data_IF_813883671735
#
_entry.id   IF_813883671735
#
_cell.length_a   1.000
_cell.length_b   1.000
_cell.length_c   1.000
_cell.angle_alpha   90.00
_cell.angle_beta   90.00
_cell.angle_gamma   90.00
#
_symmetry.space_group_name_H-M   'P 1'
#
loop_
_entity.id
_entity.type
_entity.pdbx_description
1 polymer ?
#
# COMPACT_ATOMS: atom_id res chain seq x y z
N UNK A 1 -2.55 29.29 20.07
CA UNK A 1 -3.25 29.86 19.22
C UNK A 1 -3.97 30.88 19.83
N UNK A 2 -4.55 32.46 19.13
CA UNK A 2 -4.61 33.25 19.47
C UNK A 2 -6.26 33.32 19.41
N UNK A 3 -6.86 33.29 20.75
CA UNK A 3 -8.46 34.07 21.24
C UNK A 3 -9.17 34.61 19.62
N UNK A 4 -10.21 33.97 19.27
CA UNK A 4 -10.74 35.36 17.66
C UNK A 4 -10.28 35.28 16.89
N UNK A 5 -9.26 34.41 16.40
CA UNK A 5 -8.83 34.63 14.88
C UNK A 5 -10.02 33.78 13.67
N UNK A 6 -10.38 34.89 13.10
CA UNK A 6 -11.53 34.21 11.88
C UNK A 6 -10.55 33.97 10.78
N UNK A 7 -10.81 32.71 10.50
CA UNK A 7 -10.05 32.31 8.90
C UNK A 7 -11.07 31.82 8.01
N UNK A 8 -10.38 32.52 6.77
CA UNK A 8 -11.63 32.60 5.45
C UNK A 8 -11.25 31.01 4.48
N UNK A 9 -11.88 30.10 4.32
CA UNK A 9 -10.73 28.84 3.84
C UNK A 9 -11.45 28.90 2.14
N UNK A 10 -11.96 29.19 1.81
CA UNK A 10 -12.48 29.30 0.49
C UNK A 10 -13.45 31.10 -0.27
N UNK A 11 -12.18 31.84 -0.15
CA UNK A 11 -12.00 32.90 -1.37
C UNK A 11 -11.93 32.57 -2.16
N UNK A 12 -11.79 33.87 -3.40
CA UNK A 12 -11.66 34.20 -4.46
C UNK A 12 -10.07 33.87 -4.62
N UNK A 13 -9.03 34.41 -3.30
CA UNK A 13 -7.73 34.25 -3.21
C UNK A 13 -6.96 33.15 -3.17
N UNK A 14 -7.93 32.26 -2.24
CA UNK A 14 -7.61 30.94 -1.68
C UNK A 14 -7.91 30.29 -2.71
N UNK A 15 -8.88 30.47 -3.49
CA UNK A 15 -9.29 29.21 -4.79
C UNK A 15 -7.99 29.60 -5.77
N UNK A 16 -7.71 30.58 -5.79
CA UNK A 16 -6.61 30.96 -7.49
C UNK A 16 -5.61 29.96 -6.62
N UNK A 17 -4.67 30.82 -4.80
CA UNK A 17 -3.68 30.15 -4.96
C UNK A 17 -3.56 28.19 -4.94
N UNK A 18 -4.97 27.55 -4.60
CA UNK A 18 -5.01 26.65 -4.49
C UNK A 18 -4.61 25.83 -5.76
N UNK A 19 -5.60 26.26 -6.39
CA UNK A 19 -5.01 25.83 -8.10
C UNK A 19 -3.76 25.85 -8.57
N UNK A 20 -3.14 26.99 -8.53
CA UNK A 20 -1.59 26.95 -8.45
C UNK A 20 -0.30 26.01 -8.22
N UNK A 21 -1.18 26.03 -6.72
CA UNK A 21 -0.32 24.63 -6.32
C UNK A 21 -0.69 23.22 -6.51
N UNK A 22 -1.87 23.28 -7.05
CA UNK A 22 -1.95 22.05 -7.74
C UNK A 22 -1.43 21.82 -8.88
N UNK A 23 -1.80 22.95 -9.68
CA UNK A 23 -0.67 23.02 -11.07
C UNK A 23 0.88 22.37 -10.68
N UNK A 24 1.61 23.15 -9.98
CA UNK A 24 2.73 22.87 -9.87
C UNK A 24 2.81 21.19 -9.18
N UNK A 25 1.89 21.08 -8.73
CA UNK A 25 2.33 19.29 -8.04
C UNK A 25 1.83 18.49 -9.51
N UNK A 26 0.83 18.82 -10.11
CA UNK A 26 0.72 18.23 -11.77
C UNK A 26 1.61 18.53 -12.54
N UNK A 27 2.48 19.55 -12.48
CA UNK A 27 3.76 19.46 -13.28
C UNK A 27 5.24 18.41 -13.27
N UNK A 28 5.01 18.30 -11.82
CA UNK A 28 6.25 17.26 -11.17
C UNK A 28 5.59 15.62 -10.96
N UNK A 29 4.62 15.59 -11.32
CA UNK A 29 3.34 14.18 -11.43
C UNK A 29 3.72 13.70 -12.66
N UNK A 30 3.86 12.15 -12.20
CA UNK A 30 3.63 11.32 -13.23
C UNK A 30 2.11 11.16 -13.47
N UNK A 31 1.76 11.71 -15.08
CA UNK A 31 -0.16 11.61 -15.48
C UNK A 31 -0.12 10.54 -15.82
N UNK A 32 0.56 9.43 -16.44
CA UNK A 32 -0.12 8.21 -16.58
C UNK A 32 -1.55 7.57 -15.72
N UNK A 33 -2.18 8.16 -15.87
CA UNK A 33 -3.38 8.49 -14.96
C UNK A 33 -4.17 6.52 -15.74
N UNK A 34 -4.17 6.36 -17.19
CA UNK A 34 -4.77 5.34 -17.49
C UNK A 34 -4.19 4.11 -16.97
N UNK A 35 -3.10 3.94 -16.59
CA UNK A 35 -2.30 2.46 -16.34
C UNK A 35 -1.46 3.08 -14.47
N UNK A 36 -2.45 3.56 -13.53
CA UNK A 36 -2.14 4.27 -12.33
C UNK A 36 -3.01 3.05 -11.79
N UNK A 37 -2.55 2.57 -10.61
CA UNK A 37 -3.63 1.25 -9.98
C UNK A 37 -4.52 2.52 -8.97
N UNK A 38 -3.88 3.72 -8.40
CA UNK A 38 -4.68 4.71 -7.82
C UNK A 38 -5.66 5.59 -8.72
N UNK A 39 -5.77 5.35 -9.92
CA UNK A 39 -7.08 6.08 -11.05
C UNK A 39 -8.43 6.04 -10.42
N UNK A 40 -8.99 6.91 -10.25
CA UNK A 40 -10.47 7.11 -10.00
C UNK A 40 -10.41 6.88 -8.33
N UNK A 41 -9.38 7.11 -7.38
CA UNK A 41 -9.44 6.90 -6.35
C UNK A 41 -7.93 7.95 -5.39
N UNK A 42 -7.89 8.62 -6.68
CA UNK A 42 -6.40 9.18 -6.81
C UNK A 42 -6.80 11.17 -5.96
N UNK A 43 -6.85 11.61 -4.53
CA UNK A 43 -7.23 12.92 -4.12
C UNK A 43 -6.66 13.55 -5.47
N UNK A 44 -5.12 13.80 -5.83
CA UNK A 44 -4.89 14.56 -6.92
C UNK A 44 -5.54 14.55 -8.16
N UNK A 45 -6.02 13.71 -8.79
CA UNK A 45 -7.00 13.44 -9.73
C UNK A 45 -8.06 14.06 -9.65
N UNK A 46 -8.73 14.16 -8.26
CA UNK A 46 -10.42 14.54 -7.90
C UNK A 46 -10.04 15.92 -7.90
N UNK A 47 -9.33 16.58 -7.30
CA UNK A 47 -8.75 18.29 -7.15
C UNK A 47 -8.57 19.04 -8.19
N UNK A 48 -7.84 18.05 -9.51
CA UNK A 48 -7.75 18.48 -10.63
C UNK A 48 -9.08 18.87 -11.65
N UNK A 49 -9.75 17.56 -11.12
CA UNK A 49 -11.10 17.62 -11.83
C UNK A 49 -11.43 19.33 -11.28
N UNK A 50 -11.91 18.99 -9.66
CA UNK A 50 -12.82 20.09 -9.13
C UNK A 50 -12.56 21.59 -9.61
N UNK A 51 -10.82 21.34 -9.36
CA UNK A 51 -10.40 23.18 -10.07
C UNK A 51 -10.36 23.32 -11.49
N UNK A 52 -10.76 22.47 -12.24
CA UNK A 52 -10.78 22.81 -14.27
C UNK A 52 -9.19 23.06 -14.21
N UNK A 53 -8.32 21.89 -14.11
CA UNK A 53 -7.04 21.72 -14.41
C UNK A 53 -6.82 21.04 -15.50
N UNK A 54 -6.53 21.28 -16.83
CA UNK A 54 -6.57 20.30 -18.03
C UNK A 54 -5.05 20.51 -18.73
N UNK A 55 -4.14 21.58 -18.02
CA UNK A 55 -3.03 21.51 -19.01
C UNK A 55 -1.81 22.24 -17.87
N UNK A 56 -1.06 21.21 -17.72
CA UNK A 56 0.58 22.35 -16.90
C UNK A 56 1.25 22.47 -17.78
N UNK A 57 1.28 22.34 -19.06
CA UNK A 57 2.52 22.67 -20.27
C UNK A 57 3.43 23.68 -19.89
N UNK A 58 2.66 25.07 -19.37
CA UNK A 58 3.46 25.96 -18.78
C UNK A 58 4.59 25.80 -17.63
N UNK A 59 4.66 24.54 -17.29
CA UNK A 59 5.29 24.18 -16.17
C UNK A 59 6.22 23.11 -16.46
N UNK A 60 6.53 22.22 -17.82
CA UNK A 60 7.03 21.33 -18.16
C UNK A 60 8.64 21.30 -18.05
N UNK A 61 9.05 22.73 -18.50
CA UNK A 61 10.22 22.64 -18.45
C UNK A 61 11.43 21.82 -17.16
N UNK A 62 10.45 22.06 -15.99
CA UNK A 62 10.94 21.31 -14.41
C UNK A 62 10.57 19.74 -14.71
N UNK A 63 10.15 18.95 -15.89
CA UNK A 63 10.41 17.49 -15.33
C UNK A 63 11.32 16.58 -15.67
N UNK A 64 11.98 17.19 -16.91
CA UNK A 64 12.92 16.60 -17.54
C UNK A 64 14.21 15.89 -17.01
N UNK A 65 14.32 16.49 -16.06
CA UNK A 65 15.86 15.99 -15.22
C UNK A 65 15.47 14.93 -13.72
N UNK A 66 14.13 14.50 -13.19
CA UNK A 66 14.06 13.92 -12.32
C UNK A 66 13.01 12.45 -12.21
N UNK A 67 13.53 11.80 -13.21
CA UNK A 67 12.80 10.28 -13.83
C UNK A 67 13.35 9.64 -12.80
N UNK A 68 12.86 9.35 -11.65
CA UNK A 68 13.58 8.04 -10.36
C UNK A 68 13.47 6.53 -11.19
N UNK A 69 14.05 5.81 -10.54
CA UNK A 69 13.51 4.46 -10.99
C UNK A 69 12.32 4.38 -10.24
N UNK A 70 11.69 3.10 -10.52
CA UNK A 70 10.24 2.91 -9.35
C UNK A 70 11.72 1.26 -8.60
N UNK A 71 10.87 1.47 -7.14
CA UNK A 71 11.37 0.23 -6.50
C UNK A 71 10.39 -0.77 -6.20
N UNK A 72 10.14 -1.85 -6.97
CA UNK A 72 9.32 -3.04 -6.85
C UNK A 72 10.05 -3.97 -6.24
N UNK A 73 11.01 -3.79 -5.94
CA UNK A 73 12.08 -5.56 -4.76
C UNK A 73 11.02 -5.29 -3.42
N UNK A 74 10.17 -5.32 -2.89
CA UNK A 74 9.27 -5.33 -1.61
C UNK A 74 8.22 -6.61 -2.58
N UNK A 75 8.05 -7.27 -1.85
CA UNK A 75 7.63 -8.77 -2.11
C UNK A 75 5.43 -7.89 -1.84
N UNK A 76 5.81 -6.80 -1.03
CA UNK A 76 4.07 -6.23 -1.34
C UNK A 76 3.77 -5.37 -1.73
N UNK A 77 4.76 -4.09 -1.63
CA UNK A 77 4.66 -2.90 -1.89
C UNK A 77 5.85 -2.38 -3.42
N UNK A 78 4.88 -1.58 -3.95
CA UNK A 78 5.67 -0.81 -5.25
C UNK A 78 5.46 0.69 -4.57
N UNK A 79 7.36 1.31 -4.72
CA UNK A 79 6.86 2.46 -4.71
C UNK A 79 7.61 3.33 -5.91
N UNK A 80 6.86 4.43 -6.36
CA UNK A 80 7.03 5.06 -7.77
C UNK A 80 7.31 6.12 -7.04
N UNK A 81 8.00 6.93 -7.16
CA UNK A 81 8.87 8.42 -6.64
C UNK A 81 8.47 9.71 -7.49
N UNK A 82 8.09 9.48 -8.94
CA UNK A 82 7.22 10.16 -9.72
C UNK A 82 6.17 10.60 -9.56
N UNK A 83 5.20 9.70 -8.93
CA UNK A 83 3.87 10.03 -8.52
C UNK A 83 3.92 10.72 -6.80
N UNK A 84 4.43 11.24 -6.20
CA UNK A 84 4.88 11.32 -5.21
C UNK A 84 4.62 12.92 -5.03
N UNK A 85 3.97 13.42 -4.55
CA UNK A 85 3.82 14.77 -4.04
C UNK A 85 4.68 15.26 -3.21
N UNK A 86 5.30 14.60 -1.99
CA UNK A 86 6.09 15.25 -1.15
C UNK A 86 5.23 15.50 0.30
N UNK A 87 3.85 14.91 0.45
CA UNK A 87 3.05 15.32 1.58
C UNK A 87 3.64 14.60 2.55
N UNK A 88 4.32 13.71 2.49
CA UNK A 88 5.02 13.08 4.20
C UNK A 88 4.21 12.36 4.76
N UNK A 89 2.83 12.09 4.06
CA UNK A 89 2.05 11.68 5.12
C UNK A 89 2.71 9.83 5.55
N UNK A 90 3.04 8.94 4.59
CA UNK A 90 3.85 7.55 4.84
C UNK A 90 4.92 7.65 5.58
N UNK A 91 6.14 8.98 5.70
CA UNK A 91 7.17 8.99 6.52
C UNK A 91 6.65 9.15 7.80
N UNK A 92 5.22 10.07 7.72
CA UNK A 92 4.67 9.85 9.71
C UNK A 92 3.82 8.21 10.12
N UNK A 93 3.43 8.24 9.18
CA UNK A 93 2.51 7.13 9.24
C UNK A 93 3.57 5.83 9.51
N UNK A 94 5.10 5.71 8.91
CA UNK A 94 5.71 4.59 8.91
C UNK A 94 6.57 4.96 10.62
N UNK A 95 7.11 6.37 10.56
CA UNK A 95 7.64 6.61 12.08
C UNK A 95 7.03 6.94 12.94
N UNK A 96 5.56 7.53 13.16
CA UNK A 96 4.68 7.33 14.42
C UNK A 96 3.71 6.39 14.56
N UNK A 97 3.18 5.69 13.72
CA UNK A 97 2.15 4.65 13.99
C UNK A 97 2.77 3.53 14.08
N UNK A 98 3.93 2.53 13.21
CA UNK A 98 4.68 1.61 13.37
C UNK A 98 5.79 1.08 13.91
N UNK A 99 6.52 2.72 14.35
CA UNK A 99 7.49 3.04 15.09
C UNK A 99 8.84 2.70 14.30
N UNK A 100 8.66 2.15 13.06
CA UNK A 100 9.89 1.58 12.17
C UNK A 100 10.68 2.81 10.88
N UNK A 101 10.01 4.07 10.93
CA UNK A 101 10.56 4.96 10.60
C UNK A 101 11.75 4.77 9.34
N UNK A 102 11.45 3.50 8.47
CA UNK A 102 12.26 2.97 7.16
C UNK A 102 12.04 4.34 6.31
N UNK A 103 10.92 5.13 5.69
CA UNK A 103 10.72 6.00 5.02
C UNK A 103 10.90 7.88 5.40
N UNK A 104 11.80 8.47 4.63
CA UNK A 104 12.42 9.90 5.45
C UNK A 104 12.25 10.46 4.00
N UNK A 105 12.73 11.91 3.97
CA UNK A 105 12.83 12.97 3.64
C UNK A 105 14.43 13.00 2.79
N UNK A 106 14.53 12.69 1.97
CA UNK A 106 15.99 12.52 1.31
C UNK A 106 16.27 14.09 0.68
N UNK A 107 17.80 14.14 0.35
CA UNK A 107 17.59 15.66 -0.12
C UNK A 107 17.73 17.11 -0.25
N UNK A 108 17.53 18.23 -1.12
CA UNK A 108 16.68 19.29 -0.36
C UNK A 108 16.48 19.84 -1.50
N UNK A 109 15.67 20.95 -1.82
CA UNK A 109 14.64 21.60 -2.97
C UNK A 109 14.53 21.11 -3.90
N UNK A 110 14.97 20.87 -4.80
CA UNK A 110 14.06 20.38 -5.81
C UNK A 110 13.91 19.07 -6.33
N UNK A 111 15.73 18.82 -5.82
CA UNK A 111 15.97 16.97 -5.23
C UNK A 111 15.58 16.35 -3.91
N UNK A 112 14.47 16.87 -3.41
CA UNK A 112 13.50 16.22 -2.61
C UNK A 112 13.13 15.07 -2.83
N UNK A 113 12.99 14.01 -2.01
CA UNK A 113 12.65 12.70 -2.66
C UNK A 113 12.05 12.28 -1.22
N UNK A 114 11.07 11.08 -0.99
CA UNK A 114 10.98 10.26 0.31
C UNK A 114 11.47 8.89 -0.28
N UNK A 115 12.18 8.28 0.46
CA UNK A 115 13.06 7.11 0.20
C UNK A 115 13.31 6.38 0.94
N UNK A 116 13.65 5.22 1.43
CA UNK A 116 14.50 4.51 2.38
C UNK A 116 15.82 5.13 2.70
N UNK A 117 16.51 4.63 3.95
CA UNK A 117 17.15 5.48 4.45
C UNK A 117 18.80 5.12 3.32
N UNK A 118 19.63 6.02 2.72
CA UNK A 118 20.40 6.18 1.94
C UNK A 118 19.78 5.97 0.45
N UNK A 119 18.77 6.19 0.04
CA UNK A 119 18.77 5.64 -0.90
C UNK A 119 18.59 3.89 -1.74
N UNK A 120 18.42 3.76 -0.59
CA UNK A 120 18.51 1.41 -0.55
C UNK A 120 17.05 1.32 -1.11
N UNK A 121 16.86 0.10 -1.42
CA UNK A 121 15.40 -0.47 -2.00
C UNK A 121 15.07 -0.95 -0.79
N UNK A 122 13.61 -1.15 -0.63
CA UNK A 122 12.82 -1.20 0.05
C UNK A 122 12.62 -3.12 0.36
N UNK A 123 13.54 -3.60 -0.64
CA UNK A 123 14.04 -5.13 0.28
C UNK A 123 14.82 -5.17 1.15
N UNK A 124 15.89 -4.04 1.13
CA UNK A 124 17.22 -4.06 2.14
C UNK A 124 16.87 -3.40 2.97
N UNK A 125 16.13 -3.13 3.48
CA UNK A 125 15.78 -2.30 4.46
C UNK A 125 14.56 -3.02 5.47
N UNK A 126 14.71 -2.52 7.16
CA UNK A 126 13.80 -3.57 8.08
C UNK A 126 12.37 -3.03 7.83
N UNK A 127 11.97 -3.23 6.43
CA UNK A 127 10.79 -2.82 6.53
C UNK A 127 9.68 -4.65 6.66
N UNK A 128 8.79 -3.96 7.76
CA UNK A 128 7.66 -5.13 8.39
C UNK A 128 6.41 -5.60 7.09
N UNK A 129 6.21 -4.77 5.70
CA UNK A 129 5.63 -4.58 4.68
C UNK A 129 3.48 -4.38 5.11
N UNK A 130 3.65 -3.67 6.49
CA UNK A 130 2.24 -3.69 7.09
C UNK A 130 1.50 -2.60 5.89
N UNK A 131 1.62 -2.02 5.39
CA UNK A 131 0.79 -1.04 3.77
C UNK A 131 0.38 -0.25 4.97
N UNK A 132 0.75 0.45 5.90
CA UNK A 132 0.47 1.66 6.81
C UNK A 132 0.79 3.24 5.77
N UNK A 133 1.85 3.05 5.10
CA UNK A 133 2.44 3.98 4.23
C UNK A 133 1.48 3.92 2.84
N UNK A 134 1.33 2.98 2.29
CA UNK A 134 0.52 2.96 0.93
C UNK A 134 -0.94 3.37 1.18
N UNK A 135 -1.66 2.86 2.37
CA UNK A 135 -3.39 3.23 3.00
C UNK A 135 -3.45 4.71 2.94
N UNK A 136 -2.21 5.38 3.54
CA UNK A 136 -2.13 6.68 3.93
C UNK A 136 -1.38 7.71 2.56
N UNK A 137 -1.09 7.01 1.53
CA UNK A 137 -0.92 7.84 -0.11
C UNK A 137 -1.99 7.81 -0.56
N UNK A 138 -2.21 9.36 -0.55
CA UNK A 138 -2.73 10.29 -1.27
C UNK A 138 -3.10 9.84 -3.18
N UNK A 139 -1.49 9.51 -3.69
CA UNK A 139 -1.61 9.69 -4.59
C UNK A 139 -0.94 7.79 -5.52
N UNK A 140 -0.27 7.32 -6.61
CA UNK A 140 -0.03 6.29 -6.82
C UNK A 140 1.28 6.17 -6.37
N UNK A 141 1.53 6.74 -5.70
CA UNK A 141 3.56 6.89 -5.52
C UNK A 141 3.94 5.40 -4.42
N UNK A 142 2.71 5.19 -3.46
CA UNK A 142 2.97 3.53 -3.15
C UNK A 142 1.81 3.15 -3.24
N UNK A 143 2.10 1.48 -3.71
CA UNK A 143 0.75 0.90 -4.28
C UNK A 143 1.24 -0.44 -3.94
N UNK A 144 0.17 -1.09 -3.55
CA UNK A 144 -0.15 -2.48 -3.38
C UNK A 144 0.79 -3.11 -4.41
N UNK A 145 1.48 -4.45 -4.40
CA UNK A 145 2.07 -5.47 -5.66
C UNK A 145 1.16 -6.42 -6.09
N UNK A 146 0.78 -5.91 -7.58
CA UNK A 146 -0.10 -6.54 -8.10
C UNK A 146 0.26 -7.96 -8.65
N UNK A 147 -0.17 -9.04 -7.83
CA UNK A 147 0.03 -10.47 -8.50
C UNK A 147 -1.43 -10.83 -9.33
N UNK A 148 -2.23 -10.53 -9.79
CA UNK A 148 -3.46 -11.02 -10.57
C UNK A 148 -3.13 -11.87 -11.34
N UNK A 149 -2.40 -10.85 -12.62
CA UNK A 149 -1.46 -11.62 -13.31
C UNK A 149 -0.55 -12.72 -13.59
N UNK A 150 0.33 -12.48 -12.66
CA UNK A 150 1.26 -13.91 -11.90
C UNK A 150 0.31 -14.95 -11.41
N UNK A 151 -1.10 -14.79 -10.94
CA UNK A 151 -2.05 -16.07 -10.77
C UNK A 151 -2.54 -16.50 -11.94
N UNK A 152 -3.27 -15.42 -12.42
CA UNK A 152 -3.90 -16.28 -13.98
C UNK A 152 -2.90 -17.06 -14.36
N UNK A 153 -1.48 -16.48 -14.79
CA UNK A 153 -0.82 -17.11 -15.58
C UNK A 153 -0.48 -18.80 -15.09
N UNK A 154 -0.18 -18.96 -13.72
CA UNK A 154 -0.29 -20.52 -13.03
C UNK A 154 -1.53 -20.82 -12.91
N UNK A 155 -2.98 -20.47 -13.11
CA UNK A 155 -4.02 -21.35 -13.26
C UNK A 155 -3.89 -21.83 -14.51
N UNK A 156 -3.63 -20.99 -15.56
CA UNK A 156 -3.79 -21.23 -17.16
C UNK A 156 -2.66 -22.42 -17.46
N UNK A 157 -1.73 -23.08 -16.27
CA UNK A 157 -0.34 -24.00 -16.55
C UNK A 157 -1.33 -25.00 -16.23
N UNK A 158 -1.41 -26.08 -17.16
CA UNK A 158 -1.86 -27.47 -16.84
C UNK A 158 -0.88 -28.16 -16.05
N UNK A 159 0.62 -27.71 -16.11
CA UNK A 159 1.10 -28.66 -15.53
C UNK A 159 1.50 -28.24 -13.99
N UNK A 160 0.45 -26.83 -13.68
CA UNK A 160 0.85 -26.31 -12.07
C UNK A 160 -0.14 -26.74 -11.05
N UNK A 161 -0.10 -27.21 -10.32
CA UNK A 161 -1.53 -27.00 -9.15
C UNK A 161 -1.36 -26.01 -8.43
N UNK A 162 -2.30 -25.01 -8.43
CA UNK A 162 -2.60 -24.05 -7.59
C UNK A 162 -3.48 -24.13 -6.64
N UNK A 163 -2.73 -23.35 -5.37
CA UNK A 163 -3.72 -24.10 -3.70
C UNK A 163 -3.84 -22.38 -3.41
N UNK A 164 -4.98 -22.06 -3.29
CA UNK A 164 -5.29 -21.31 -2.01
C UNK A 164 -5.57 -21.18 -0.69
N UNK A 165 -5.21 -20.23 0.22
CA UNK A 165 -5.38 -20.42 1.07
C UNK A 165 -6.20 -18.69 1.98
N UNK A 166 -7.42 -19.04 2.81
CA UNK A 166 -7.94 -18.00 2.85
C UNK A 166 -7.89 -17.55 4.18
N UNK A 167 -7.54 -15.91 4.67
CA UNK A 167 -7.30 -15.56 5.71
C UNK A 167 -8.69 -15.29 6.16
N UNK A 168 -8.36 -14.83 7.48
CA UNK A 168 -9.73 -15.06 8.61
C UNK A 168 -10.42 -13.82 8.25
N UNK A 169 -9.46 -12.84 8.14
CA UNK A 169 -10.13 -10.96 7.91
C UNK A 169 -10.75 -11.05 6.83
N UNK A 170 -10.29 -11.78 5.46
CA UNK A 170 -10.86 -11.44 3.73
C UNK A 170 -12.54 -12.23 4.04
N UNK A 171 -12.71 -13.52 4.84
CA UNK A 171 -14.15 -14.04 4.97
C UNK A 171 -15.14 -13.04 5.58
N UNK A 172 -14.77 -12.40 6.65
CA UNK A 172 -15.72 -11.27 6.62
C UNK A 172 -15.80 -9.73 6.65
N UNK A 173 -14.64 -9.46 4.99
CA UNK A 173 -14.91 -8.22 4.90
C UNK A 173 -15.42 -8.01 3.36
N UNK A 174 -14.92 -9.11 2.69
CA UNK A 174 -15.10 -9.40 1.52
C UNK A 174 -16.63 -9.14 1.14
N UNK A 175 -17.41 -9.75 1.57
CA UNK A 175 -18.68 -9.98 1.73
C UNK A 175 -20.07 -8.76 1.64
N UNK A 176 -19.24 -7.50 2.09
CA UNK A 176 -19.96 -6.26 1.56
C UNK A 176 -19.63 -5.71 0.07
N UNK A 177 -18.67 -6.08 -0.63
CA UNK A 177 -18.37 -5.76 -2.06
C UNK A 177 -19.65 -6.79 -2.65
N UNK A 178 -20.04 -7.95 -2.21
CA UNK A 178 -21.22 -8.73 -2.92
C UNK A 178 -22.90 -8.19 -2.28
N UNK A 179 -22.93 -7.24 -1.41
CA UNK A 179 -24.44 -6.54 -0.76
C UNK A 179 -24.75 -7.82 0.54
N UNK A 180 -23.88 -8.42 1.13
CA UNK A 180 -23.58 -9.08 2.10
C UNK A 180 -23.77 -7.89 3.68
N UNK A 181 -24.19 -8.56 5.10
CA UNK A 181 -24.49 -7.62 5.84
C UNK A 181 -22.95 -7.50 6.84
N UNK A 182 -22.20 -6.49 7.09
CA UNK A 182 -20.83 -6.35 7.90
C UNK A 182 -20.56 -7.08 8.52
N UNK A 183 -19.19 -7.59 8.13
CA UNK A 183 -19.32 -9.40 9.21
C UNK A 183 -19.75 -10.04 8.77
N UNK A 184 -20.60 -10.78 7.87
CA UNK A 184 -20.95 -11.96 7.52
C UNK A 184 -20.11 -12.70 7.20
N UNK A 185 -20.06 -13.89 7.66
CA UNK A 185 -18.94 -14.83 6.83
C UNK A 185 -19.08 -15.53 5.66
N UNK A 186 -18.58 -15.29 4.58
CA UNK A 186 -18.30 -15.65 3.42
C UNK A 186 -17.71 -16.73 3.00
N UNK A 187 -17.11 -17.54 3.47
CA UNK A 187 -16.45 -18.64 3.37
C UNK A 187 -16.75 -19.39 2.50
N UNK A 188 -17.82 -19.97 2.51
CA UNK A 188 -18.36 -20.46 1.31
C UNK A 188 -18.75 -20.14 0.37
N UNK A 189 -19.29 -18.99 -0.27
CA UNK A 189 -19.40 -17.81 -1.57
C UNK A 189 -17.73 -17.66 -1.93
N UNK A 190 -17.18 -17.27 -1.36
CA UNK A 190 -15.27 -17.25 -1.30
C UNK A 190 -14.63 -18.61 -2.25
N UNK A 191 -14.62 -20.02 -1.70
CA UNK A 191 -14.57 -21.25 -1.55
C UNK A 191 -15.22 -21.52 -3.07
N UNK A 192 -16.52 -21.36 -3.00
CA UNK A 192 -17.25 -21.60 -4.71
C UNK A 192 -16.23 -20.94 -5.73
N UNK A 193 -16.04 -19.39 -5.41
CA UNK A 193 -15.98 -18.58 -6.59
C UNK A 193 -14.24 -19.20 -6.79
N UNK A 194 -13.55 -18.69 -5.64
CA UNK A 194 -11.95 -19.65 -6.22
C UNK A 194 -11.52 -20.83 -6.92
N UNK A 195 -12.96 -22.13 -6.74
CA UNK A 195 -12.97 -23.02 -7.55
C UNK A 195 -13.36 -22.80 -9.32
N UNK A 196 -14.37 -21.92 -9.05
CA UNK A 196 -14.86 -21.77 -10.40
C UNK A 196 -13.82 -20.64 -10.88
N UNK A 197 -13.00 -19.87 -10.44
CA UNK A 197 -11.88 -19.30 -11.23
C UNK A 197 -10.93 -20.16 -11.55
N UNK A 198 -10.56 -21.74 -11.34
CA UNK A 198 -9.70 -22.35 -11.53
C UNK A 198 -8.76 -23.29 -10.42
N UNK A 199 -8.72 -22.83 -9.02
CA UNK A 199 -7.90 -23.13 -7.92
C UNK A 199 -8.36 -24.42 -7.71
N UNK A 200 -7.12 -25.53 -8.01
CA UNK A 200 -7.20 -26.72 -7.81
C UNK A 200 -7.57 -27.22 -6.47
N UNK A 201 -7.12 -26.91 -5.37
CA UNK A 201 -7.66 -26.29 -4.02
C UNK A 201 -7.49 -25.36 -3.38
N UNK A 202 -8.54 -25.23 -2.50
CA UNK A 202 -8.77 -23.79 -1.34
C UNK A 202 -9.31 -24.77 0.20
N UNK A 203 -8.07 -24.09 0.90
CA UNK A 203 -8.14 -24.29 2.23
C UNK A 203 -8.28 -23.02 3.14
N UNK A 204 -9.06 -23.44 4.40
CA UNK A 204 -8.88 -22.03 5.29
C UNK A 204 -7.81 -22.10 6.31
N UNK A 205 -7.43 -20.68 6.45
CA UNK A 205 -6.41 -20.69 7.28
C UNK A 205 -6.74 -21.05 8.90
N UNK A 206 -7.86 -21.36 9.49
CA UNK A 206 -7.49 -21.87 10.73
C UNK A 206 -7.53 -23.30 10.70
N UNK A 207 -7.57 -24.19 9.96
CA UNK A 207 -7.01 -25.46 10.08
C UNK A 207 -5.80 -25.40 9.80
N UNK A 208 -4.54 -24.46 9.03
CA UNK A 208 -3.51 -24.44 9.12
C UNK A 208 -2.82 -23.60 10.34
N UNK A 209 -3.44 -22.66 11.23
CA UNK A 209 -3.71 -22.09 12.69
C UNK A 209 -3.44 -23.45 13.41
N UNK A 210 -4.80 -24.07 13.40
CA UNK A 210 -4.36 -25.33 14.79
C UNK A 210 -2.85 -26.47 14.24
N UNK A 211 -2.42 -26.63 13.17
CA UNK A 211 -1.03 -27.40 12.92
C UNK A 211 -0.03 -26.41 13.71
N UNK A 212 -0.33 -24.89 13.11
CA UNK A 212 0.74 -24.24 13.60
C UNK A 212 1.25 -24.03 15.22
N UNK A 213 -0.46 -23.93 15.87
CA UNK A 213 0.17 -23.81 17.68
C UNK A 213 0.20 -25.45 18.17
N UNK A 214 -0.12 -27.09 17.31
CA UNK A 214 0.57 -27.68 17.73
C UNK A 214 2.17 -27.71 17.23
N UNK A 215 2.55 -27.78 16.30
CA UNK A 215 4.56 -27.39 16.00
C UNK A 215 4.55 -26.16 17.29
N UNK A 216 4.55 -25.23 17.08
CA UNK A 216 5.02 -24.29 18.14
C UNK A 216 5.05 -24.59 19.89
N UNK A 217 3.88 -25.27 20.04
CA UNK A 217 3.77 -25.88 21.65
C UNK A 217 5.06 -27.01 21.55
N UNK A 218 5.27 -27.74 20.60
CA UNK A 218 6.03 -28.87 20.77
C UNK A 218 7.96 -28.23 20.64
N UNK A 219 7.91 -26.70 20.09
CA UNK A 219 9.10 -26.45 19.88
C UNK A 219 9.07 -25.90 20.96
N UNK A 220 8.03 -24.83 22.05
CA UNK A 220 7.95 -24.38 23.04
C UNK A 220 8.32 -25.92 24.35
N UNK A 221 7.76 -27.02 24.15
CA UNK A 221 7.96 -27.97 24.99
C UNK A 221 9.45 -28.36 25.27
N UNK A 222 10.53 -28.51 24.33
CA UNK A 222 11.49 -28.75 23.78
C UNK A 222 12.54 -27.34 24.18
N UNK A 223 12.36 -26.17 24.16
CA UNK A 223 12.83 -25.05 24.31
C UNK A 223 12.71 -25.07 26.01
N UNK A 224 11.78 -25.31 26.84
CA UNK A 224 11.68 -25.28 27.89
C UNK A 224 12.38 -26.43 28.73
N UNK A 225 12.25 -27.61 28.06
CA UNK A 225 12.91 -28.78 28.76
C UNK A 225 14.84 -28.77 28.43
N UNK A 226 15.25 -27.89 27.64
CA UNK A 226 16.68 -27.96 27.50
C UNK A 226 17.33 -26.54 28.36
N UNK A 227 16.08 -25.22 28.50
CA UNK A 227 16.34 -24.32 29.39
C UNK A 227 16.94 -23.17 28.35
N UNK A 228 17.17 -23.22 26.70
CA UNK A 228 17.28 -22.43 25.99
C UNK A 228 16.51 -21.60 25.19
N UNK A 229 16.97 -20.37 24.32
CA UNK A 229 16.19 -19.94 23.32
C UNK A 229 14.45 -19.25 24.52
N UNK A 230 14.56 -19.03 25.51
CA UNK A 230 13.36 -18.42 26.05
C UNK A 230 13.87 -16.98 26.41
N UNK A 231 12.68 -16.09 26.32
CA UNK A 231 11.30 -16.52 26.43
C UNK A 231 10.92 -16.72 24.74
N UNK A 232 10.18 -17.32 24.30
CA UNK A 232 9.61 -17.45 23.13
C UNK A 232 8.48 -16.68 22.49
N UNK A 233 8.57 -15.88 21.40
CA UNK A 233 7.85 -15.04 20.78
C UNK A 233 7.01 -15.76 19.83
N UNK A 234 5.94 -15.80 19.94
CA UNK A 234 5.26 -16.04 18.12
C UNK A 234 4.41 -15.04 17.68
N UNK A 235 3.89 -15.00 16.31
CA UNK A 235 3.37 -14.27 15.94
C UNK A 235 2.72 -14.73 14.19
N UNK A 236 1.70 -14.89 13.98
CA UNK A 236 0.76 -15.40 12.88
C UNK A 236 1.16 -14.43 11.55
N UNK A 237 0.86 -12.54 12.19
CA UNK A 237 1.10 -11.51 11.75
C UNK A 237 2.51 -10.83 11.96
N UNK A 238 3.31 -10.56 10.79
CA UNK A 238 4.07 -9.12 11.22
C UNK A 238 4.03 -8.44 11.55
#
# INVERSE_FOLDING_TARGET
PEANIKVKTNTERTRRIRKTVLELLLANHDRECTTCDKSGKCELQQYAEEYGIKDVSKYVQLQKDRFQPIDDSNPSLVRDPNKCILCGACVRACAEFQGHAVLGFANRGSKTVVQPMAGKSLASVDCVFCGQCQAVCPTGALTIKNEVNPVWSLITDPDTKVVAQIAPSVRVAIGEEFGLEPGENSIKLINAALKEIGFDLVFDTNFSADLTIMEEAHEFVERVSKGENLPLFTSCCP
#
